data_IF_493647982619
#
_entry.id   IF_493647982619
#
_cell.length_a   1.000
_cell.length_b   1.000
_cell.length_c   1.000
_cell.angle_alpha   90.00
_cell.angle_beta   90.00
_cell.angle_gamma   90.00
#
_symmetry.space_group_name_H-M   'P 1'
#
loop_
_entity.id
_entity.type
_entity.pdbx_description
1 polymer ?
#
# COMPACT_ATOMS: atom_id res chain seq x y z
N UNK A 1 13.19 -14.97 -24.85
CA UNK A 1 13.94 -13.46 -24.44
C UNK A 1 14.38 -14.02 -22.64
N UNK A 2 15.57 -13.56 -22.50
CA UNK A 2 15.29 -13.00 -20.91
C UNK A 2 14.84 -11.79 -20.39
N UNK A 3 14.57 -12.04 -19.42
CA UNK A 3 14.02 -11.09 -18.56
C UNK A 3 14.62 -9.52 -18.45
N UNK A 4 14.72 -9.14 -18.15
CA UNK A 4 15.24 -7.84 -17.78
C UNK A 4 15.43 -7.34 -16.18
N UNK A 5 16.53 -7.16 -15.53
CA UNK A 5 16.54 -7.13 -13.71
C UNK A 5 17.34 -5.79 -13.57
N UNK A 6 16.73 -5.43 -12.32
CA UNK A 6 17.20 -4.63 -11.27
C UNK A 6 17.13 -5.22 -10.42
N UNK A 7 18.42 -4.94 -9.58
CA UNK A 7 19.02 -4.92 -8.02
C UNK A 7 18.73 -3.76 -7.09
N UNK A 8 17.59 -4.29 -5.94
CA UNK A 8 17.87 -3.14 -4.87
C UNK A 8 17.94 -3.50 -3.59
N UNK A 9 17.91 -3.14 -2.43
CA UNK A 9 18.02 -3.51 -1.03
C UNK A 9 16.52 -4.08 -0.54
N UNK A 10 15.48 -3.59 -1.06
CA UNK A 10 14.22 -3.82 -0.70
C UNK A 10 13.44 -3.88 -1.38
N UNK A 11 12.41 -4.76 -1.78
CA UNK A 11 11.16 -4.73 -2.72
C UNK A 11 10.30 -4.59 -1.52
N UNK A 12 9.17 -3.65 -2.47
CA UNK A 12 8.00 -3.82 -1.59
C UNK A 12 6.70 -3.89 -2.58
N UNK A 13 5.86 -5.22 -1.75
CA UNK A 13 4.60 -5.78 -3.40
C UNK A 13 3.15 -5.02 -2.49
N UNK A 14 2.80 -4.09 -3.03
CA UNK A 14 2.12 -3.73 -2.59
C UNK A 14 1.80 -2.26 -2.15
N UNK A 15 1.73 -0.89 -3.28
CA UNK A 15 1.65 0.31 -2.24
C UNK A 15 -0.02 0.55 -2.05
N UNK A 16 -0.37 -0.08 -1.02
CA UNK A 16 -0.96 0.21 -0.14
C UNK A 16 -0.82 0.79 1.34
N UNK A 17 -1.36 1.58 2.21
CA UNK A 17 -0.96 2.10 3.56
C UNK A 17 0.15 1.59 4.07
N UNK A 18 0.15 0.13 4.38
CA UNK A 18 1.31 -0.44 4.84
C UNK A 18 2.62 -0.67 4.11
N UNK A 19 2.50 -0.74 3.04
CA UNK A 19 4.03 -0.78 2.03
C UNK A 19 4.21 0.32 1.59
N UNK A 20 3.34 1.58 1.63
CA UNK A 20 4.06 3.34 1.34
C UNK A 20 4.68 3.15 3.00
N UNK A 21 3.90 2.97 3.94
CA UNK A 21 4.30 3.43 5.22
C UNK A 21 6.08 2.87 5.91
N UNK A 22 5.94 1.13 5.15
CA UNK A 22 7.10 1.04 5.64
C UNK A 22 8.50 1.52 4.37
N UNK A 23 8.01 1.80 3.14
CA UNK A 23 8.81 2.53 2.42
C UNK A 23 9.63 3.91 3.26
N UNK A 24 8.34 4.47 3.71
CA UNK A 24 8.68 5.79 4.29
C UNK A 24 9.81 5.49 5.42
N UNK A 25 9.05 4.75 6.80
CA UNK A 25 10.45 4.48 7.77
C UNK A 25 11.27 3.78 7.49
N UNK A 26 11.49 2.93 6.22
CA UNK A 26 12.69 2.78 5.81
C UNK A 26 14.10 3.44 5.92
N UNK A 27 13.38 4.53 4.84
CA UNK A 27 14.20 5.64 4.44
C UNK A 27 14.54 6.41 5.57
N UNK A 28 13.46 6.91 6.09
CA UNK A 28 13.81 8.09 7.12
C UNK A 28 14.55 7.54 8.07
N UNK A 29 14.51 6.18 8.74
CA UNK A 29 15.61 5.65 9.24
C UNK A 29 17.36 5.03 8.33
N UNK A 30 17.04 5.04 7.17
CA UNK A 30 18.69 5.31 6.48
C UNK A 30 18.91 6.22 6.80
N UNK A 31 18.45 7.71 6.18
CA UNK A 31 18.95 8.41 6.38
C UNK A 31 19.23 9.04 7.55
N UNK A 32 18.66 8.67 8.96
CA UNK A 32 19.23 8.85 10.26
C UNK A 32 20.46 8.36 11.03
N UNK A 33 20.88 6.91 9.96
CA UNK A 33 21.49 6.41 10.53
C UNK A 33 23.11 6.56 9.25
N UNK A 34 22.94 7.70 8.82
CA UNK A 34 23.47 7.90 7.37
C UNK A 34 23.98 6.52 6.38
N UNK A 35 23.02 5.69 5.85
CA UNK A 35 23.24 4.51 5.12
C UNK A 35 22.34 4.87 3.91
N UNK A 36 22.89 4.91 2.91
CA UNK A 36 22.11 4.82 1.51
C UNK A 36 21.31 3.34 1.66
N UNK A 37 20.15 3.49 1.01
CA UNK A 37 19.13 2.41 0.60
C UNK A 37 18.33 2.92 -0.63
N UNK A 38 18.10 1.44 -0.97
CA UNK A 38 17.20 1.33 -2.42
C UNK A 38 16.11 0.61 -1.90
N UNK A 39 15.19 1.09 -2.12
CA UNK A 39 13.79 1.05 -1.57
C UNK A 39 12.91 1.10 -2.92
N UNK A 40 11.98 -0.15 -3.20
CA UNK A 40 11.43 -0.25 -4.29
C UNK A 40 9.61 -0.77 -4.26
N UNK A 41 8.80 -0.18 -4.59
CA UNK A 41 7.58 -0.63 -4.16
C UNK A 41 6.47 -0.40 -5.73
N UNK A 42 6.35 -1.89 -5.59
CA UNK A 42 5.59 -2.38 -7.00
C UNK A 42 3.89 -2.37 -6.72
N UNK A 43 3.43 -1.48 -7.47
CA UNK A 43 1.72 -1.48 -7.56
C UNK A 43 0.98 -2.17 -8.94
N UNK A 44 0.50 -3.25 -8.28
CA UNK A 44 -0.55 -3.36 -9.48
C UNK A 44 -1.51 -2.60 -10.29
N UNK A 45 -2.14 -1.10 -9.64
CA UNK A 45 -2.85 -0.62 -10.21
C UNK A 45 -2.13 0.07 -11.44
N UNK A 46 -2.67 0.97 -12.14
CA UNK A 46 -2.11 1.62 -12.80
C UNK A 46 -1.56 3.37 -12.26
N UNK A 47 -2.27 3.50 -11.25
CA UNK A 47 -1.71 4.34 -10.60
C UNK A 47 -1.87 3.71 -9.19
N UNK A 48 -1.10 4.82 -8.23
CA UNK A 48 -1.54 4.33 -6.36
C UNK A 48 -2.52 4.41 -6.33
N UNK A 49 -3.46 3.86 -5.58
CA UNK A 49 -4.36 4.18 -4.72
C UNK A 49 -5.86 4.20 -5.90
N UNK A 50 -5.95 3.47 -7.02
CA UNK A 50 -6.88 3.09 -8.00
C UNK A 50 -7.56 1.94 -7.87
N UNK A 51 -7.11 0.92 -7.16
CA UNK A 51 -7.74 -0.17 -6.40
C UNK A 51 -8.02 -0.28 -4.64
N UNK A 52 -7.82 1.07 -4.38
CA UNK A 52 -8.49 1.25 -2.74
C UNK A 52 -9.85 2.12 -2.60
N UNK A 53 -10.92 1.08 -2.34
CA UNK A 53 -11.97 1.76 -1.41
C UNK A 53 -12.53 2.93 -0.89
N UNK A 54 -12.97 3.98 -1.49
CA UNK A 54 -13.15 5.26 -1.04
C UNK A 54 -13.75 5.13 0.56
N UNK A 55 -14.00 6.29 1.24
CA UNK A 55 -14.76 6.29 2.09
C UNK A 55 -14.33 5.81 3.81
N UNK A 56 -12.42 5.64 3.92
CA UNK A 56 -12.46 4.92 5.51
C UNK A 56 -12.72 6.44 6.45
N UNK A 57 -12.75 6.06 7.59
CA UNK A 57 -12.62 6.87 8.78
C UNK A 57 -11.12 6.19 9.14
N UNK A 58 -10.40 7.73 9.76
CA UNK A 58 -8.78 7.59 10.11
C UNK A 58 -8.73 7.85 10.63
N UNK A 59 -8.00 7.00 11.88
CA UNK A 59 -7.50 7.47 13.08
C UNK A 59 -6.12 7.93 12.80
N UNK A 60 -5.12 9.25 13.53
CA UNK A 60 -4.20 9.73 12.51
C UNK A 60 -2.88 9.59 13.32
N UNK A 61 -3.14 8.71 14.90
CA UNK A 61 -1.74 8.28 15.32
C UNK A 61 -0.74 7.86 15.11
N UNK A 62 -0.75 7.06 14.23
CA UNK A 62 0.03 6.11 13.14
C UNK A 62 0.58 6.93 11.77
N UNK A 63 -0.04 8.35 11.46
CA UNK A 63 0.50 9.19 10.54
C UNK A 63 1.28 9.97 11.56
N UNK A 64 0.72 10.58 12.88
CA UNK A 64 1.50 11.44 13.46
C UNK A 64 2.97 10.53 14.00
N UNK A 65 2.89 9.35 13.51
CA UNK A 65 4.10 9.18 14.22
C UNK A 65 5.41 9.21 13.01
N UNK A 66 4.63 8.82 11.86
CA UNK A 66 5.32 8.58 10.54
C UNK A 66 5.85 9.87 9.70
N UNK A 67 5.38 10.97 9.70
CA UNK A 67 5.29 12.17 9.35
C UNK A 67 4.36 13.10 9.73
N UNK A 68 5.29 13.70 11.21
CA UNK A 68 4.35 14.34 12.08
C UNK A 68 3.97 16.29 11.63
N UNK A 69 4.47 16.24 10.60
CA UNK A 69 4.08 17.00 9.85
C UNK A 69 3.05 17.51 8.44
N UNK A 70 2.20 16.14 8.68
CA UNK A 70 1.74 15.99 7.77
C UNK A 70 0.48 17.27 7.00
N UNK A 71 0.05 17.96 8.34
CA UNK A 71 -0.61 18.97 7.80
C UNK A 71 -0.31 19.61 6.77
N UNK A 72 1.23 20.15 7.81
CA UNK A 72 2.39 21.56 6.93
C UNK A 72 2.27 20.90 4.91
N UNK A 73 2.80 19.21 5.16
CA UNK A 73 2.69 18.60 3.84
C UNK A 73 1.54 18.54 3.01
N UNK A 74 0.76 18.98 3.44
CA UNK A 74 -0.59 19.07 2.61
C UNK A 74 -1.48 17.51 2.68
N UNK A 75 -1.29 16.78 3.60
CA UNK A 75 -2.25 14.96 3.66
C UNK A 75 -3.93 15.14 3.25
N UNK A 76 -4.46 14.85 2.42
CA UNK A 76 -5.96 14.49 2.37
C UNK A 76 -6.80 14.68 3.27
N UNK A 77 -6.43 14.79 4.52
CA UNK A 77 -7.28 14.46 5.39
C UNK A 77 -8.34 16.00 5.68
N UNK A 78 -8.84 16.33 5.16
CA UNK A 78 -9.85 17.42 5.07
C UNK A 78 -11.23 17.35 5.50
N UNK A 79 -11.75 16.09 6.11
CA UNK A 79 -13.08 16.32 6.73
C UNK A 79 -13.14 15.87 8.57
N UNK A 80 -13.02 16.44 9.36
CA UNK A 80 -13.07 15.95 10.62
C UNK A 80 -14.26 15.29 11.29
N UNK A 81 -14.56 14.25 12.08
CA UNK A 81 -15.25 13.70 12.53
C UNK A 81 -15.91 14.28 13.62
N UNK A 82 -17.03 14.91 13.26
CA UNK A 82 -17.29 15.83 14.61
C UNK A 82 -18.36 14.58 15.57
N UNK A 83 -19.04 13.66 15.21
CA UNK A 83 -20.07 12.99 16.00
C UNK A 83 -20.35 11.83 15.31
N UNK A 84 -20.77 10.65 16.01
CA UNK A 84 -21.29 9.54 15.29
C UNK A 84 -22.30 8.65 16.56
N UNK A 85 -22.81 8.24 15.50
CA UNK A 85 -24.22 7.14 15.84
C UNK A 85 -23.84 5.61 15.97
N UNK A 86 -24.17 4.73 16.50
CA UNK A 86 -24.36 3.23 16.05
C UNK A 86 -25.74 2.98 15.97
N UNK A 87 -26.08 2.64 15.28
CA UNK A 87 -27.68 1.69 15.46
C UNK A 87 -27.44 0.61 14.93
N UNK A 88 -28.38 -0.16 15.78
CA UNK A 88 -28.76 -1.76 15.20
C UNK A 88 -29.60 -1.62 14.14
N UNK A 89 -30.22 -2.56 13.70
CA UNK A 89 -31.31 -2.58 12.44
C UNK A 89 -31.61 -4.13 12.45
N UNK A 90 -32.60 -4.29 13.55
CA UNK A 90 -33.16 -5.74 13.68
C UNK A 90 -33.96 -6.20 12.24
N UNK A 91 -34.67 -5.46 11.30
CA UNK A 91 -35.67 -5.41 10.38
C UNK A 91 -35.46 -4.36 9.21
N UNK A 92 -35.81 -4.23 7.73
CA UNK A 92 -36.12 -3.82 7.33
C UNK A 92 -36.50 -2.59 7.56
N UNK A 93 -37.74 -1.90 8.03
CA UNK A 93 -38.45 -1.05 9.01
C UNK A 93 -38.06 -0.17 10.70
N UNK A 94 -37.39 -1.34 11.22
CA UNK A 94 -36.62 -0.72 12.80
C UNK A 94 -35.26 -0.67 12.73
N UNK A 95 -35.24 0.58 13.69
CA UNK A 95 -33.77 0.81 14.03
C UNK A 95 -33.85 1.11 15.70
N UNK A 96 -32.67 0.88 16.02
CA UNK A 96 -32.74 0.98 17.68
C UNK A 96 -31.29 1.90 17.51
N UNK A 97 -31.10 2.88 18.36
CA UNK A 97 -29.99 3.71 18.31
C UNK A 97 -29.26 3.37 19.65
N UNK A 98 -27.84 2.84 19.84
CA UNK A 98 -26.69 2.69 21.08
C UNK A 98 -26.44 3.97 21.29
N UNK A 99 -27.24 4.03 23.57
CA UNK A 99 -26.75 5.43 23.81
C UNK A 99 -24.90 4.98 23.73
N UNK A 100 -24.61 6.32 23.88
CA UNK A 100 -22.92 6.45 23.82
C UNK A 100 -22.29 6.38 24.77
N UNK A 101 -23.06 5.89 25.96
CA UNK A 101 -21.90 5.48 26.83
C UNK A 101 -22.06 3.47 26.90
N UNK A 102 -22.88 3.40 25.88
CA UNK A 102 -22.69 1.39 25.79
C UNK A 102 -21.93 1.23 24.84
N UNK A 103 -21.51 2.60 23.77
CA UNK A 103 -20.88 2.08 22.55
C UNK A 103 -18.94 1.75 22.79
N UNK A 104 -18.54 0.67 22.89
CA UNK A 104 -17.32 0.18 23.09
C UNK A 104 -16.27 1.23 22.74
N UNK A 105 -15.17 2.12 23.44
CA UNK A 105 -14.27 3.04 22.92
C UNK A 105 -13.76 2.53 21.54
N UNK A 106 -13.36 1.87 21.21
CA UNK A 106 -12.77 1.26 19.25
C UNK A 106 -13.48 2.00 18.41
N UNK A 107 -14.98 1.77 18.52
CA UNK A 107 -16.07 2.59 18.33
C UNK A 107 -16.20 3.79 17.74
N UNK A 108 -15.66 4.72 18.69
CA UNK A 108 -15.73 5.98 18.76
C UNK A 108 -15.03 6.69 17.77
N UNK A 109 -15.26 7.51 16.97
CA UNK A 109 -14.91 7.75 15.95
C UNK A 109 -14.62 9.29 15.97
N UNK A 110 -14.93 10.13 17.43
CA UNK A 110 -15.11 11.88 17.15
C UNK A 110 -13.85 11.83 17.03
N UNK A 111 -13.29 13.34 16.51
CA UNK A 111 -11.65 13.57 15.99
C UNK A 111 -11.10 12.77 15.00
N UNK A 112 -11.49 11.65 14.64
CA UNK A 112 -11.18 11.22 13.38
C UNK A 112 -11.30 12.03 12.39
N UNK A 113 -10.84 11.40 11.20
CA UNK A 113 -10.88 11.76 9.59
C UNK A 113 -12.00 11.00 8.75
N UNK A 114 -12.70 11.43 8.05
CA UNK A 114 -13.04 10.68 7.11
C UNK A 114 -12.89 11.10 5.62
N UNK A 115 -12.14 10.32 5.02
CA UNK A 115 -11.46 10.35 4.14
C UNK A 115 -11.04 9.19 2.44
N UNK A 116 -10.33 9.49 1.72
CA UNK A 116 -10.40 8.63 0.32
C UNK A 116 -9.03 8.12 0.64
N UNK A 117 -9.05 6.76 1.35
CA UNK A 117 -7.91 5.89 1.32
C UNK A 117 -6.63 5.89 0.13
N UNK A 118 -7.42 5.83 -0.89
CA UNK A 118 -6.60 6.16 -1.99
C UNK A 118 -6.09 7.26 -2.28
N UNK A 119 -6.48 8.51 -2.00
CA UNK A 119 -6.02 9.64 -1.83
C UNK A 119 -4.74 9.93 -0.71
N UNK A 120 -4.90 9.08 0.15
CA UNK A 120 -3.75 9.18 1.29
C UNK A 120 -2.78 8.34 0.83
N UNK A 121 -2.71 7.07 -0.14
CA UNK A 121 -1.69 6.32 -0.64
C UNK A 121 -1.14 6.66 -1.34
N UNK A 122 -1.75 7.58 -2.66
CA UNK A 122 -1.32 8.93 -3.47
C UNK A 122 0.03 10.13 -2.77
N UNK A 123 -0.68 10.23 -1.82
CA UNK A 123 0.10 11.01 -0.91
C UNK A 123 1.46 10.32 -0.68
N UNK A 124 1.00 9.51 0.25
CA UNK A 124 2.11 8.74 0.84
C UNK A 124 2.94 8.64 -0.08
N UNK A 125 3.23 7.87 -1.40
CA UNK A 125 3.87 7.32 -2.52
C UNK A 125 4.44 8.48 -2.62
N UNK A 126 4.05 10.07 -2.94
CA UNK A 126 4.64 11.17 -3.12
C UNK A 126 5.51 11.26 -2.18
N UNK A 127 5.51 11.16 -0.99
CA UNK A 127 6.46 11.11 0.70
C UNK A 127 7.37 10.50 0.62
N UNK A 128 7.03 8.87 0.34
CA UNK A 128 8.26 8.01 0.05
C UNK A 128 9.20 8.08 -1.30
N UNK A 129 8.29 8.80 -2.32
CA UNK A 129 9.38 9.02 -3.74
C UNK A 129 10.56 10.29 -3.29
N UNK A 130 9.77 11.33 -2.03
CA UNK A 130 10.44 12.37 -2.17
C UNK A 130 11.78 12.11 -0.88
N UNK A 131 11.49 10.89 -0.16
CA UNK A 131 12.44 10.37 0.66
C UNK A 131 13.45 9.53 -0.48
N UNK A 132 13.04 9.11 -1.37
CA UNK A 132 14.21 8.40 -2.46
C UNK A 132 13.48 6.76 -2.47
N UNK A 133 12.08 6.87 -2.24
CA UNK A 133 11.95 5.42 -2.67
C UNK A 133 11.32 5.77 -4.39
N UNK A 134 11.81 4.48 -4.93
CA UNK A 134 11.01 4.10 -6.35
C UNK A 134 9.71 3.62 -6.47
N UNK A 135 8.89 4.06 -6.77
CA UNK A 135 7.41 3.48 -6.99
C UNK A 135 6.68 3.08 -8.64
N UNK A 136 6.79 1.91 -8.50
CA UNK A 136 5.94 1.62 -10.13
C UNK A 136 4.76 1.25 -10.24
N UNK A 137 4.04 2.35 -10.57
CA UNK A 137 2.46 1.61 -10.64
C UNK A 137 2.19 1.00 -12.29
N UNK A 138 1.57 -0.15 -12.29
CA UNK A 138 1.51 -0.93 -13.31
C UNK A 138 1.86 -2.24 -13.59
N UNK A 139 2.99 -1.98 -12.44
CA UNK A 139 3.58 -3.62 -11.94
C UNK A 139 3.20 -4.34 -10.95
N UNK A 140 2.76 -5.66 -11.98
CA UNK A 140 2.14 -6.19 -10.55
C UNK A 140 2.99 -7.91 -10.91
N UNK A 141 3.30 -8.00 -9.48
CA UNK A 141 4.52 -8.80 -9.00
C UNK A 141 3.44 -9.77 -9.14
N UNK A 142 4.13 -11.45 -10.09
CA UNK A 142 2.98 -12.35 -10.48
C UNK A 142 3.98 -13.53 -9.94
N UNK A 143 5.53 -13.14 -9.40
CA UNK A 143 6.14 -14.48 -9.33
C UNK A 143 6.80 -14.62 -8.18
N UNK A 144 7.36 -15.25 -7.53
CA UNK A 144 8.58 -15.08 -6.70
C UNK A 144 9.35 -16.13 -6.74
N UNK A 145 10.73 -15.18 -7.07
CA UNK A 145 11.76 -15.51 -6.95
C UNK A 145 12.93 -16.12 -5.92
N UNK A 146 13.51 -17.56 -6.22
CA UNK A 146 13.99 -18.04 -5.36
C UNK A 146 15.63 -18.16 -5.52
N UNK A 147 16.34 -18.21 -4.65
CA UNK A 147 17.88 -18.58 -5.22
C UNK A 147 18.12 -19.86 -4.76
N UNK A 148 19.34 -20.43 -5.37
CA UNK A 148 19.36 -22.22 -5.21
C UNK A 148 18.78 -23.06 -3.46
N UNK A 149 19.64 -21.82 -2.59
CA UNK A 149 19.34 -22.26 -1.25
C UNK A 149 17.95 -21.96 -0.83
N UNK A 150 17.11 -21.52 -1.69
CA UNK A 150 15.51 -21.66 -0.97
C UNK A 150 15.07 -20.38 -0.56
N UNK A 151 16.30 -19.61 -0.75
CA UNK A 151 15.75 -18.24 0.27
C UNK A 151 15.37 -17.03 -0.66
N UNK A 152 14.20 -16.55 -1.09
CA UNK A 152 13.43 -15.47 -1.65
C UNK A 152 14.57 -14.18 -2.18
N UNK A 153 14.57 -14.26 -3.37
CA UNK A 153 15.64 -13.33 -3.61
C UNK A 153 14.93 -11.86 -4.77
N UNK A 154 13.63 -12.14 -4.17
CA UNK A 154 12.79 -11.06 -4.87
C UNK A 154 11.77 -11.68 -5.71
N UNK A 155 11.45 -10.61 -6.92
CA UNK A 155 9.67 -10.83 -7.42
C UNK A 155 9.90 -10.82 -8.97
N UNK A 156 9.10 -11.29 -9.76
CA UNK A 156 8.94 -11.09 -11.34
C UNK A 156 7.31 -10.37 -11.34
N UNK A 157 7.46 -9.70 -11.91
CA UNK A 157 6.13 -9.05 -12.92
C UNK A 157 5.75 -9.97 -14.07
N UNK A 158 4.65 -10.12 -14.02
CA UNK A 158 4.18 -11.15 -14.72
C UNK A 158 4.11 -10.94 -16.77
N UNK A 159 4.30 -11.43 -17.32
CA UNK A 159 4.38 -11.30 -18.73
C UNK A 159 3.23 -10.63 -19.69
N UNK A 160 3.40 -9.39 -20.26
CA UNK A 160 2.12 -9.09 -20.89
C UNK A 160 2.27 -9.02 -22.18
N UNK A 161 1.40 -8.61 -22.83
CA UNK A 161 0.65 -9.47 -23.96
C UNK A 161 0.36 -10.90 -24.54
N UNK A 162 -0.12 -11.17 -23.15
CA UNK A 162 -0.09 -12.73 -23.70
C UNK A 162 -2.12 -12.94 -23.93
N UNK A 163 -2.70 -13.34 -24.23
CA UNK A 163 -4.32 -13.73 -24.40
C UNK A 163 -4.80 -14.96 -23.50
N UNK A 164 -5.65 -14.92 -23.04
CA UNK A 164 -6.40 -15.98 -22.20
C UNK A 164 -5.78 -17.32 -22.35
N UNK A 165 -5.05 -17.77 -23.46
CA UNK A 165 -4.56 -19.13 -23.13
C UNK A 165 -3.43 -19.55 -23.32
N UNK A 166 -2.62 -18.28 -22.69
CA UNK A 166 -0.94 -18.01 -22.96
C UNK A 166 -0.66 -17.71 -23.61
N UNK A 167 -1.07 -17.91 -25.24
CA UNK A 167 -0.34 -17.23 -26.37
C UNK A 167 0.06 -16.04 -26.33
N UNK A 168 1.02 -15.73 -27.02
CA UNK A 168 1.79 -14.31 -27.30
C UNK A 168 1.21 -13.68 -28.25
N UNK A 169 0.84 -12.55 -27.75
CA UNK A 169 0.51 -11.57 -29.05
C UNK A 169 1.69 -10.42 -29.20
N UNK A 170 1.16 -10.18 -30.73
CA UNK A 170 2.54 -9.07 -31.14
C UNK A 170 3.08 -7.76 -30.25
N UNK A 171 2.10 -7.94 -29.22
CA UNK A 171 2.39 -6.79 -28.10
C UNK A 171 3.40 -7.69 -26.60
N UNK A 172 3.70 -8.92 -26.96
CA UNK A 172 4.15 -9.31 -26.14
C UNK A 172 5.72 -8.44 -25.67
N UNK A 173 5.94 -8.65 -24.05
CA UNK A 173 6.68 -8.55 -23.48
C UNK A 173 6.84 -9.15 -22.02
N UNK A 174 8.18 -9.97 -22.10
CA UNK A 174 8.37 -10.93 -21.16
C UNK A 174 8.06 -9.54 -19.59
N UNK A 175 7.78 -10.14 -18.70
CA UNK A 175 7.65 -9.73 -17.53
C UNK A 175 9.64 -9.02 -16.94
N UNK A 176 9.68 -8.23 -15.69
CA UNK A 176 10.59 -8.15 -14.87
C UNK A 176 10.94 -8.60 -13.88
N UNK A 177 12.40 -8.78 -13.93
CA UNK A 177 12.89 -9.36 -12.12
C UNK A 177 13.23 -8.08 -11.20
N UNK A 178 12.51 -8.22 -10.50
CA UNK A 178 13.20 -7.35 -9.12
C UNK A 178 14.03 -8.22 -8.24
N UNK A 179 15.31 -8.39 -8.25
CA UNK A 179 16.07 -9.02 -6.95
C UNK A 179 16.80 -7.96 -5.90
N UNK A 180 15.79 -8.73 -4.68
CA UNK A 180 15.99 -7.90 -3.76
C UNK A 180 16.87 -8.51 -2.07
N UNK A 181 17.45 -7.80 -1.19
CA UNK A 181 18.15 -8.31 -0.35
C UNK A 181 16.76 -8.75 0.78
N UNK A 182 15.79 -8.19 0.37
CA UNK A 182 14.62 -8.06 1.43
C UNK A 182 13.19 -8.18 0.27
N UNK A 183 12.69 -8.59 0.48
CA UNK A 183 10.99 -8.83 0.02
C UNK A 183 9.96 -8.70 0.57
N UNK A 184 8.98 -8.00 0.90
CA UNK A 184 7.98 -7.52 1.59
C UNK A 184 6.83 -7.80 0.99
N UNK A 185 6.03 -8.44 1.69
CA UNK A 185 4.58 -8.72 0.93
C UNK A 185 3.73 -7.23 1.60
N UNK A 186 3.54 -6.38 1.08
CA UNK A 186 2.09 -5.58 1.60
C UNK A 186 1.04 -5.85 0.66
N UNK A 187 0.35 -7.07 -0.11
CA UNK A 187 -0.98 -7.06 -0.47
C UNK A 187 -1.99 -7.53 -0.61
N UNK A 188 -2.25 -6.52 0.75
CA UNK A 188 -3.19 -6.80 1.96
C UNK A 188 -3.68 -8.28 2.62
N UNK A 189 -5.44 -8.07 2.90
CA UNK A 189 -6.02 -9.17 3.07
C UNK A 189 -6.21 -10.30 2.13
N UNK A 190 -6.26 -10.11 0.55
CA UNK A 190 -5.84 -10.83 -0.35
C UNK A 190 -4.87 -10.77 -1.65
N UNK A 191 -4.44 -10.42 -0.98
CA UNK A 191 -2.96 -10.90 -1.46
C UNK A 191 -2.05 -12.22 -2.35
N UNK A 192 -2.26 -12.72 -3.40
CA UNK A 192 -1.55 -13.67 -4.27
C UNK A 192 -0.56 -14.41 -3.96
N UNK A 193 0.67 -13.75 -3.79
CA UNK A 193 1.89 -14.23 -3.62
C UNK A 193 1.90 -15.07 -2.11
N UNK A 194 1.84 -14.48 -1.27
CA UNK A 194 1.94 -14.85 0.00
C UNK A 194 0.84 -15.77 0.73
N UNK A 195 0.23 -16.45 -0.30
CA UNK A 195 -0.37 -17.89 0.10
C UNK A 195 0.17 -18.90 0.11
#
# INVERSE_FOLDING_TARGET
MQRESMEVDVVIVGAGPAGLATACRLLQMAQTAEKELSVCVLEKGSEVGAHILSGAVFETSALDELIPDWKEKGAPLNTRVTGDDVYYLPNKKSSFKFPNFLVPRPMHNHGNYIISLGNLCSWLAEQAMELGAEVFPGFAAAEILYAEDGKVKGVATGDMGVDAKGEQKASYEPGFEFHAKYTIFAEGCRGHLGK
#
